data_IF_011435915857
#
_entry.id   IF_011435915857
#
_cell.length_a   1.000
_cell.length_b   1.000
_cell.length_c   1.000
_cell.angle_alpha   90.00
_cell.angle_beta   90.00
_cell.angle_gamma   90.00
#
_symmetry.space_group_name_H-M   'P 1'
#
loop_
_entity.id
_entity.type
_entity.pdbx_description
1 polymer ?
#
# COMPACT_ATOMS: atom_id res chain seq x y z
N UNK A 1 2.45 57.89 21.61
CA UNK A 1 2.02 58.34 23.33
C UNK A 1 1.15 57.31 23.63
N UNK A 2 1.47 56.34 24.94
CA UNK A 2 2.55 56.31 26.17
C UNK A 2 2.43 55.11 26.65
N UNK A 3 3.48 53.52 26.50
CA UNK A 3 4.46 53.04 27.30
C UNK A 3 3.97 53.22 28.65
N UNK A 4 3.89 52.25 28.94
CA UNK A 4 4.40 51.55 30.06
C UNK A 4 5.37 50.56 30.51
N UNK A 5 6.64 50.11 30.31
CA UNK A 5 7.56 49.04 30.75
C UNK A 5 7.33 48.81 32.61
N UNK A 6 7.73 48.25 33.38
CA UNK A 6 8.93 47.70 33.14
C UNK A 6 8.37 46.47 34.49
N UNK A 7 9.79 45.61 34.45
CA UNK A 7 9.31 44.21 35.29
C UNK A 7 10.27 43.08 35.32
N UNK A 8 11.53 43.55 35.10
CA UNK A 8 12.75 42.04 34.88
C UNK A 8 13.36 42.03 35.96
N UNK A 9 13.51 40.51 36.53
CA UNK A 9 14.75 40.39 37.71
C UNK A 9 15.73 39.27 36.62
N UNK A 10 16.92 39.53 36.85
CA UNK A 10 17.96 38.75 36.18
C UNK A 10 18.96 38.25 37.31
N UNK A 11 19.26 37.07 37.32
CA UNK A 11 20.24 36.20 38.03
C UNK A 11 21.26 36.49 39.29
N UNK A 12 21.57 35.46 39.89
CA UNK A 12 23.05 34.77 40.45
C UNK A 12 22.82 33.64 41.21
N UNK A 13 23.75 32.93 40.70
CA UNK A 13 24.01 31.72 40.86
C UNK A 13 24.96 31.14 42.17
N UNK A 14 25.75 30.58 43.07
CA UNK A 14 26.23 29.58 43.32
C UNK A 14 26.44 28.59 44.05
N UNK A 15 27.17 27.45 43.78
CA UNK A 15 27.76 26.44 44.12
C UNK A 15 27.30 25.29 44.98
N UNK A 16 27.67 23.81 44.36
CA UNK A 16 28.22 23.17 45.13
C UNK A 16 27.48 22.49 46.67
N UNK A 17 26.94 21.15 46.78
CA UNK A 17 27.23 20.09 47.73
C UNK A 17 27.20 18.89 47.00
N UNK A 18 28.62 18.26 47.39
CA UNK A 18 28.77 16.70 47.32
C UNK A 18 28.03 15.62 47.99
N UNK A 19 27.97 14.54 47.60
CA UNK A 19 27.52 13.21 48.17
C UNK A 19 27.92 12.20 47.60
N UNK A 20 28.55 11.25 47.90
CA UNK A 20 29.16 9.98 47.40
C UNK A 20 28.23 8.70 47.75
N UNK A 21 27.96 7.87 46.75
CA UNK A 21 27.52 6.28 46.83
C UNK A 21 27.57 6.01 45.52
N UNK A 22 28.59 5.35 45.26
CA UNK A 22 29.25 4.25 45.91
C UNK A 22 28.84 2.65 45.29
N UNK A 23 29.12 2.70 44.01
CA UNK A 23 29.16 1.19 42.71
C UNK A 23 30.85 0.36 43.16
N UNK A 24 30.60 -0.48 43.55
CA UNK A 24 31.77 -1.46 44.17
C UNK A 24 30.83 -3.03 43.16
N UNK A 25 31.69 -3.26 41.78
CA UNK A 25 32.11 -4.65 41.75
C UNK A 25 32.16 -4.85 40.12
N UNK A 26 32.79 -4.65 38.82
CA UNK A 26 32.97 -5.45 38.31
C UNK A 26 34.46 -5.90 38.26
N UNK A 27 34.53 -7.37 37.94
CA UNK A 27 36.00 -8.24 38.02
C UNK A 27 36.51 -7.90 37.03
N UNK A 28 37.32 -8.59 37.13
CA UNK A 28 38.40 -8.76 35.82
C UNK A 28 38.58 -9.68 34.70
N UNK A 29 37.24 -9.89 34.42
CA UNK A 29 36.95 -11.54 33.56
C UNK A 29 36.51 -10.55 31.86
N UNK A 30 36.00 -9.30 32.08
CA UNK A 30 35.46 -8.86 31.31
C UNK A 30 36.96 -7.76 29.94
N UNK A 31 37.69 -7.88 29.90
CA UNK A 31 38.86 -7.39 29.55
C UNK A 31 39.39 -8.46 28.32
N UNK A 32 39.15 -9.44 28.11
CA UNK A 32 39.78 -10.67 27.11
C UNK A 32 38.65 -11.52 25.72
N UNK A 33 37.15 -10.55 25.92
CA UNK A 33 36.57 -10.87 24.71
C UNK A 33 36.21 -9.76 23.90
N UNK A 34 37.10 -8.91 23.82
CA UNK A 34 36.83 -7.53 22.95
C UNK A 34 38.56 -7.70 22.52
N UNK A 35 39.56 -8.47 22.00
CA UNK A 35 40.77 -8.31 21.08
C UNK A 35 40.87 -9.47 20.46
N UNK A 36 40.17 -10.58 20.36
CA UNK A 36 40.42 -11.46 19.24
C UNK A 36 38.79 -11.14 18.23
N UNK A 37 38.83 -10.64 17.13
CA UNK A 37 38.72 -10.68 15.66
C UNK A 37 38.67 -9.52 15.05
N UNK A 38 40.01 -8.82 14.77
CA UNK A 38 40.57 -8.12 14.11
C UNK A 38 41.54 -9.32 13.06
N UNK A 39 41.19 -9.95 12.17
CA UNK A 39 42.01 -10.68 11.23
C UNK A 39 41.02 -10.65 9.93
N UNK A 40 40.69 -8.79 9.24
CA UNK A 40 40.41 -8.95 7.91
C UNK A 40 41.12 -9.74 7.10
N UNK A 41 41.32 -10.73 6.73
CA UNK A 41 42.22 -11.10 5.23
C UNK A 41 41.44 -10.47 4.44
N UNK A 42 42.75 -10.07 3.73
CA UNK A 42 42.65 -9.41 2.12
C UNK A 42 42.38 -10.31 1.82
N UNK A 43 40.88 -10.57 1.24
CA UNK A 43 40.28 -10.79 0.04
C UNK A 43 40.49 -9.73 -1.09
N UNK A 44 41.66 -10.27 -1.82
CA UNK A 44 41.48 -9.09 -3.19
C UNK A 44 39.77 -9.40 -3.98
N UNK A 45 39.28 -8.10 -4.06
CA UNK A 45 37.91 -8.97 -4.96
C UNK A 45 38.38 -9.24 -6.42
N UNK A 46 38.94 -9.88 -6.89
CA UNK A 46 38.97 -10.21 -7.76
C UNK A 46 37.50 -10.27 -8.62
N UNK A 47 37.51 -8.87 -9.58
CA UNK A 47 36.28 -8.94 -10.11
C UNK A 47 36.15 -9.66 -11.56
N UNK A 48 35.90 -11.05 -11.49
CA UNK A 48 35.06 -11.71 -12.28
C UNK A 48 34.16 -11.44 -12.81
N UNK A 49 33.58 -10.94 -13.48
CA UNK A 49 32.39 -10.43 -13.89
C UNK A 49 32.28 -12.07 -14.56
N UNK A 50 31.24 -12.51 -14.28
CA UNK A 50 30.37 -13.52 -14.50
C UNK A 50 29.84 -13.13 -15.36
N UNK A 51 30.40 -13.88 -16.76
CA UNK A 51 29.99 -13.39 -18.17
C UNK A 51 28.76 -14.46 -18.39
N UNK A 52 27.25 -13.64 -17.68
CA UNK A 52 25.58 -14.10 -17.80
C UNK A 52 25.48 -12.81 -19.07
N UNK A 53 24.70 -13.65 -20.30
CA UNK A 53 24.09 -13.00 -20.85
C UNK A 53 23.11 -11.58 -20.71
N UNK A 54 23.42 -10.61 -21.66
CA UNK A 54 22.80 -9.57 -20.85
C UNK A 54 21.52 -9.35 -20.70
N UNK A 55 20.68 -9.03 -19.77
CA UNK A 55 19.37 -9.33 -19.49
C UNK A 55 18.64 -7.55 -20.25
N UNK A 56 17.03 -7.81 -20.52
CA UNK A 56 17.21 -6.23 -20.15
C UNK A 56 15.65 -6.53 -19.51
N UNK A 57 15.67 -5.63 -18.88
CA UNK A 57 14.60 -5.31 -17.70
C UNK A 57 13.79 -3.65 -18.58
N UNK A 58 13.10 -3.72 -18.08
CA UNK A 58 11.81 -2.68 -18.42
C UNK A 58 11.06 -2.44 -17.17
N UNK A 59 11.49 -1.23 -16.61
CA UNK A 59 10.38 -0.53 -15.75
C UNK A 59 9.37 0.55 -16.25
N UNK A 60 7.90 0.51 -16.02
CA UNK A 60 6.79 0.78 -16.28
C UNK A 60 6.31 1.66 -14.41
N UNK A 61 6.83 3.06 -14.49
CA UNK A 61 6.10 3.94 -13.44
C UNK A 61 5.19 5.07 -14.01
N UNK A 62 4.65 5.94 -13.21
CA UNK A 62 4.55 7.24 -13.43
C UNK A 62 5.67 7.94 -13.12
N UNK A 63 5.67 9.06 -14.27
CA UNK A 63 6.51 10.57 -14.29
C UNK A 63 6.33 11.01 -12.69
N UNK A 64 7.68 11.49 -11.98
CA UNK A 64 7.52 12.26 -11.24
C UNK A 64 7.99 13.74 -11.51
N UNK A 65 8.44 14.20 -12.46
CA UNK A 65 9.26 15.44 -13.04
C UNK A 65 10.00 15.87 -11.97
N UNK A 66 9.78 17.48 -11.25
CA UNK A 66 10.09 18.38 -10.91
C UNK A 66 10.02 17.71 -9.18
N UNK A 67 8.92 16.79 -9.15
CA UNK A 67 9.33 15.69 -7.76
C UNK A 67 10.20 14.82 -7.44
N UNK A 68 10.67 14.23 -8.43
CA UNK A 68 11.73 13.62 -8.67
C UNK A 68 13.15 14.19 -8.00
N UNK A 69 13.06 15.49 -7.72
CA UNK A 69 13.86 15.83 -7.19
C UNK A 69 14.12 15.44 -5.60
N UNK A 70 12.93 14.91 -5.20
CA UNK A 70 13.26 14.11 -3.52
C UNK A 70 13.76 12.77 -3.77
N UNK A 71 15.07 12.74 -3.74
CA UNK A 71 15.78 11.05 -3.82
C UNK A 71 15.25 10.03 -3.07
N UNK A 72 14.23 10.59 -2.02
CA UNK A 72 13.43 9.01 -1.13
C UNK A 72 12.79 8.79 -2.25
N UNK A 73 11.88 9.51 -3.26
CA UNK A 73 10.59 9.39 -4.52
C UNK A 73 11.47 8.22 -5.50
N UNK A 74 11.52 6.77 -5.34
CA UNK A 74 12.21 5.48 -5.63
C UNK A 74 10.96 5.66 -6.88
N UNK A 75 9.95 5.56 -6.58
CA UNK A 75 8.89 4.76 -7.45
C UNK A 75 8.44 5.55 -8.74
N UNK A 76 9.71 6.34 -8.97
CA UNK A 76 9.37 7.43 -10.49
C UNK A 76 10.05 6.73 -11.45
N UNK A 77 9.69 7.57 -12.98
CA UNK A 77 10.49 7.03 -13.99
C UNK A 77 12.23 7.42 -13.72
N UNK A 78 12.02 8.73 -13.29
CA UNK A 78 13.08 9.44 -13.34
C UNK A 78 14.30 8.70 -12.12
N UNK A 79 14.09 8.31 -10.80
CA UNK A 79 14.73 7.55 -9.54
C UNK A 79 14.40 5.88 -10.12
N UNK A 80 13.84 5.59 -10.88
CA UNK A 80 13.89 3.55 -11.20
C UNK A 80 14.06 3.28 -10.13
N UNK A 81 13.23 3.56 -8.72
CA UNK A 81 13.46 2.05 -7.86
C UNK A 81 15.08 2.36 -7.20
N UNK A 82 15.92 3.55 -7.70
CA UNK A 82 17.42 3.79 -7.03
C UNK A 82 17.99 2.29 -7.77
N UNK A 83 17.80 1.60 -8.59
CA UNK A 83 18.46 0.14 -9.12
C UNK A 83 18.96 0.43 -10.69
N UNK A 84 19.13 1.42 -11.04
CA UNK A 84 19.72 1.90 -12.71
C UNK A 84 21.21 1.24 -12.52
N UNK A 85 22.10 1.96 -11.51
CA UNK A 85 23.50 1.69 -11.63
C UNK A 85 24.32 0.40 -11.05
N UNK A 86 22.95 -0.22 -10.53
CA UNK A 86 23.43 -1.63 -9.98
C UNK A 86 22.64 -2.68 -11.13
N UNK A 87 21.97 -2.71 -11.62
CA UNK A 87 21.81 -3.40 -13.22
C UNK A 87 23.15 -2.82 -14.28
N UNK A 88 23.36 -1.42 -14.62
CA UNK A 88 23.92 -1.18 -15.07
C UNK A 88 25.14 -1.74 -15.48
N UNK A 89 26.07 -1.76 -13.86
CA UNK A 89 27.33 -2.12 -13.56
C UNK A 89 27.63 -3.59 -13.76
N UNK A 90 26.64 -4.79 -13.93
CA UNK A 90 26.26 -5.89 -13.86
C UNK A 90 25.96 -6.06 -15.45
N UNK A 91 26.08 -5.34 -16.55
CA UNK A 91 25.95 -5.48 -17.89
C UNK A 91 24.66 -5.48 -18.14
N UNK A 92 23.75 -5.36 -17.74
CA UNK A 92 22.29 -5.57 -18.14
C UNK A 92 21.62 -4.35 -18.55
N UNK A 93 20.78 -4.44 -19.61
CA UNK A 93 19.97 -2.99 -20.12
C UNK A 93 18.74 -2.68 -18.93
N UNK A 94 18.83 -1.58 -18.69
CA UNK A 94 17.62 -0.81 -17.98
C UNK A 94 16.90 0.43 -18.49
N UNK A 95 15.18 -0.25 -19.50
CA UNK A 95 14.66 0.44 -19.90
C UNK A 95 13.84 1.41 -18.99
N UNK A 96 13.29 2.10 -18.91
CA UNK A 96 12.49 2.49 -17.68
C UNK A 96 11.15 4.20 -18.74
N UNK A 97 9.43 3.60 -18.45
CA UNK A 97 8.81 4.28 -19.42
C UNK A 97 7.62 4.80 -18.09
N UNK A 98 6.76 5.38 -19.04
CA UNK A 98 5.43 6.08 -17.85
C UNK A 98 4.47 6.10 -19.08
N UNK A 99 5.23 6.03 -20.59
CA UNK A 99 4.36 5.59 -21.95
C UNK A 99 3.84 3.97 -22.29
N UNK A 100 2.87 3.75 -20.99
CA UNK A 100 2.41 2.46 -21.39
C UNK A 100 0.55 2.55 -22.36
N UNK A 101 0.11 3.36 -22.58
CA UNK A 101 -1.18 3.31 -23.31
C UNK A 101 -0.83 3.52 -24.50
N UNK A 102 -2.45 3.35 -25.62
CA UNK A 102 -2.40 3.52 -27.00
C UNK A 102 -1.34 2.60 -27.77
N UNK A 103 -1.78 2.52 -28.83
CA UNK A 103 -0.81 1.99 -30.45
C UNK A 103 0.54 2.55 -30.03
N UNK A 104 1.18 2.09 -30.32
CA UNK A 104 2.50 2.42 -30.34
C UNK A 104 3.19 2.86 -29.33
N UNK A 105 3.04 2.35 -28.12
CA UNK A 105 3.40 2.77 -26.67
C UNK A 105 5.12 2.54 -26.42
N UNK A 106 5.51 3.36 -25.45
CA UNK A 106 6.96 2.82 -25.35
C UNK A 106 7.29 1.42 -24.46
N UNK A 107 6.33 1.12 -24.24
CA UNK A 107 5.86 -0.49 -23.17
C UNK A 107 5.99 -1.15 -24.06
N UNK A 108 4.87 -1.14 -25.15
CA UNK A 108 4.29 -2.12 -26.04
C UNK A 108 5.69 -2.33 -27.27
N UNK A 109 6.47 -1.35 -27.39
CA UNK A 109 7.69 -1.67 -28.17
C UNK A 109 9.05 -2.78 -27.48
N UNK A 110 9.17 -1.68 -26.08
CA UNK A 110 10.45 -2.52 -25.35
C UNK A 110 9.96 -3.50 -25.08
N UNK A 111 8.80 -3.84 -24.40
CA UNK A 111 8.25 -5.40 -24.01
C UNK A 111 8.66 -6.28 -25.05
N UNK A 112 8.80 -6.21 -26.47
CA UNK A 112 8.96 -7.38 -27.21
C UNK A 112 10.24 -7.96 -27.18
N UNK A 113 11.16 -7.80 -26.70
CA UNK A 113 12.54 -8.59 -26.04
C UNK A 113 13.04 -8.25 -24.27
N UNK A 114 12.35 -7.84 -23.90
CA UNK A 114 12.14 -7.77 -22.58
C UNK A 114 12.41 -8.61 -21.81
N UNK A 115 12.84 -9.16 -20.62
CA UNK A 115 13.56 -10.36 -19.71
C UNK A 115 12.94 -10.07 -18.54
N UNK A 116 12.84 -9.26 -18.09
CA UNK A 116 12.31 -9.10 -16.41
C UNK A 116 11.19 -7.50 -16.90
N UNK A 117 10.04 -7.68 -16.70
CA UNK A 117 8.81 -6.07 -16.42
C UNK A 117 8.72 -6.15 -15.34
N UNK A 118 9.40 -4.65 -14.81
CA UNK A 118 9.01 -4.11 -13.40
C UNK A 118 7.57 -3.25 -13.77
N UNK A 119 6.83 -3.56 -13.07
CA UNK A 119 5.43 -2.96 -13.39
C UNK A 119 4.97 -2.14 -11.91
N UNK A 120 3.69 -1.08 -11.74
CA UNK A 120 3.37 -0.95 -10.05
C UNK A 120 2.06 -0.36 -10.90
N UNK A 121 1.14 -1.02 -9.16
CA UNK A 121 0.00 -0.62 -9.22
C UNK A 121 -0.45 0.62 -9.64
N UNK A 122 0.14 1.52 -9.02
CA UNK A 122 -0.13 3.27 -8.95
C UNK A 122 0.33 4.05 -10.59
N UNK A 123 0.30 2.98 -11.61
CA UNK A 123 0.31 3.10 -12.89
C UNK A 123 0.69 1.99 -13.46
N UNK A 124 -0.63 0.99 -13.93
CA UNK A 124 -0.30 -0.30 -14.10
C UNK A 124 0.16 -0.70 -15.25
N UNK A 125 1.01 -1.55 -15.98
CA UNK A 125 0.95 -2.24 -17.19
C UNK A 125 0.23 -2.90 -17.37
N UNK A 126 -0.94 -2.73 -17.95
CA UNK A 126 -1.73 -3.42 -18.08
C UNK A 126 -1.23 -4.80 -19.42
N UNK A 127 -0.83 -6.04 -18.48
CA UNK A 127 -0.39 -6.84 -19.28
C UNK A 127 -1.50 -8.13 -19.43
N UNK A 128 -2.07 -7.78 -20.63
CA UNK A 128 -3.39 -8.58 -21.37
C UNK A 128 -2.53 -10.10 -21.92
N UNK A 129 -3.45 -10.96 -22.15
CA UNK A 129 -3.19 -12.04 -23.21
C UNK A 129 -2.58 -11.49 -24.35
N UNK A 130 -2.83 -10.49 -25.31
CA UNK A 130 -2.44 -9.82 -26.21
C UNK A 130 -0.69 -9.39 -25.96
N UNK A 131 -0.65 -8.69 -24.96
CA UNK A 131 0.65 -8.35 -24.59
C UNK A 131 1.52 -9.59 -24.13
N UNK A 132 1.57 -10.52 -23.54
CA UNK A 132 1.84 -11.74 -22.91
C UNK A 132 2.27 -12.50 -24.38
N UNK A 133 1.74 -12.17 -24.96
CA UNK A 133 1.77 -13.41 -26.11
C UNK A 133 3.15 -12.69 -26.89
N UNK A 134 2.71 -11.12 -27.31
CA UNK A 134 3.99 -10.62 -27.95
C UNK A 134 5.15 -10.63 -27.37
N UNK A 135 5.45 -10.85 -25.72
CA UNK A 135 6.58 -10.33 -25.05
C UNK A 135 7.16 -11.75 -25.07
N UNK A 136 8.33 -12.08 -26.48
CA UNK A 136 9.20 -13.44 -26.72
C UNK A 136 9.94 -14.00 -25.68
N UNK A 137 11.08 -13.02 -24.40
CA UNK A 137 12.22 -13.37 -24.00
C UNK A 137 11.75 -13.04 -22.49
N UNK A 138 10.20 -12.58 -22.54
CA UNK A 138 9.55 -12.34 -20.90
C UNK A 138 9.73 -13.50 -20.20
N UNK A 139 10.46 -13.58 -18.83
CA UNK A 139 10.19 -14.72 -18.04
C UNK A 139 9.88 -14.70 -16.23
N UNK A 140 9.88 -13.28 -16.40
CA UNK A 140 9.66 -12.42 -14.88
C UNK A 140 9.04 -11.35 -15.08
N UNK A 141 7.71 -11.53 -14.78
CA UNK A 141 7.14 -10.09 -13.85
C UNK A 141 6.83 -9.81 -12.27
N UNK A 142 7.78 -8.65 -11.98
CA UNK A 142 7.68 -8.12 -10.52
C UNK A 142 6.71 -6.68 -10.60
N UNK A 143 5.79 -6.74 -9.99
CA UNK A 143 4.81 -5.86 -8.85
C UNK A 143 6.06 -5.27 -8.25
N UNK A 144 6.42 -3.90 -8.35
CA UNK A 144 6.91 -3.06 -7.79
C UNK A 144 5.88 -2.43 -6.16
N UNK A 145 5.49 -3.55 -5.97
CA UNK A 145 4.15 -2.96 -4.94
C UNK A 145 3.31 -4.88 -4.56
N UNK A 146 2.17 -4.26 -4.22
CA UNK A 146 1.54 -5.24 -3.62
C UNK A 146 -0.29 -5.11 -4.76
N UNK A 147 -0.32 -6.45 -5.04
CA UNK A 147 -1.48 -6.94 -5.87
C UNK A 147 -1.29 -6.92 -7.41
N UNK A 148 -1.20 -7.82 -8.17
CA UNK A 148 -0.95 -7.94 -9.38
C UNK A 148 -2.00 -8.31 -11.01
N UNK A 149 -3.46 -7.81 -10.15
CA UNK A 149 -4.52 -8.25 -10.79
C UNK A 149 -4.55 -7.45 -12.48
N UNK A 150 -3.84 -6.53 -12.44
CA UNK A 150 -3.65 -5.96 -14.00
C UNK A 150 -2.41 -6.90 -14.51
N UNK A 151 -2.02 -7.58 -14.26
CA UNK A 151 -1.23 -9.12 -15.02
C UNK A 151 -2.38 -10.20 -14.87
N UNK A 152 -2.95 -10.80 -17.01
CA UNK A 152 -3.58 -11.68 -17.03
C UNK A 152 -3.00 -13.31 -15.82
N UNK A 153 -2.90 -13.37 -14.84
CA UNK A 153 -2.54 -14.32 -14.24
C UNK A 153 -3.02 -15.88 -15.06
N UNK A 154 -3.74 -16.12 -15.30
CA UNK A 154 -4.16 -17.41 -16.32
C UNK A 154 -2.86 -17.18 -17.59
N UNK A 155 -3.17 -16.36 -18.58
CA UNK A 155 -2.80 -16.30 -19.12
C UNK A 155 -0.63 -16.00 -18.93
N UNK A 156 -0.63 -15.55 -17.91
CA UNK A 156 0.76 -15.50 -17.10
C UNK A 156 1.48 -17.04 -16.69
N UNK A 157 0.40 -17.62 -16.62
CA UNK A 157 0.48 -19.18 -16.11
C UNK A 157 0.81 -19.77 -17.12
N UNK A 158 -0.25 -20.02 -18.23
CA UNK A 158 0.02 -20.98 -19.52
C UNK A 158 1.41 -20.58 -20.27
N UNK A 159 1.89 -19.37 -20.23
CA UNK A 159 2.78 -19.50 -20.46
C UNK A 159 3.51 -19.63 -19.87
N UNK A 160 3.76 -19.84 -18.66
CA UNK A 160 5.43 -20.49 -17.82
C UNK A 160 5.66 -19.58 -17.31
N UNK A 161 5.17 -17.79 -16.98
CA UNK A 161 6.11 -17.06 -16.68
C UNK A 161 5.77 -17.61 -15.07
N UNK A 162 6.63 -16.19 -14.89
CA UNK A 162 7.06 -16.13 -13.05
C UNK A 162 6.23 -14.84 -12.90
N UNK A 163 5.34 -14.80 -11.76
CA UNK A 163 4.96 -13.65 -11.40
C UNK A 163 4.86 -13.18 -10.27
N UNK A 164 5.50 -12.05 -9.70
CA UNK A 164 6.24 -11.71 -8.09
C UNK A 164 5.63 -10.41 -7.13
N UNK A 165 5.30 -10.07 -6.37
CA UNK A 165 5.05 -8.99 -5.67
C UNK A 165 5.95 -9.27 -4.65
N UNK A 166 6.06 -7.54 -4.08
CA UNK A 166 6.78 -7.32 -2.93
C UNK A 166 5.72 -7.69 -1.52
N UNK A 167 5.12 -8.71 -1.19
CA UNK A 167 4.25 -9.22 -0.20
C UNK A 167 4.95 -8.71 1.26
N UNK A 168 3.99 -7.47 1.78
CA UNK A 168 4.15 -7.05 2.97
C UNK A 168 4.73 -5.44 2.84
N UNK A 169 5.01 -4.99 2.25
CA UNK A 169 5.90 -4.22 1.32
C UNK A 169 5.11 -2.84 1.82
N UNK A 170 3.54 -2.62 2.00
CA UNK A 170 2.75 -1.72 1.74
C UNK A 170 1.48 -1.85 3.12
N UNK A 171 1.66 -2.91 3.24
CA UNK A 171 0.68 -3.15 4.08
C UNK A 171 0.25 -2.38 5.23
N UNK A 172 1.24 -1.64 6.11
CA UNK A 172 0.92 -0.89 7.02
C UNK A 172 0.34 0.39 6.62
N UNK A 173 0.95 0.69 5.64
CA UNK A 173 1.09 2.05 5.13
C UNK A 173 -0.42 2.39 4.59
N UNK A 174 -0.91 0.92 3.75
CA UNK A 174 -2.81 1.07 3.32
C UNK A 174 -3.68 0.93 4.49
N UNK A 175 -3.13 0.49 5.50
CA UNK A 175 -4.33 0.13 6.87
C UNK A 175 -4.03 1.15 7.74
N UNK A 176 -3.41 1.84 7.75
CA UNK A 176 -3.21 3.65 8.21
C UNK A 176 -4.09 4.85 7.65
N UNK A 177 -4.02 4.33 6.31
CA UNK A 177 -4.84 5.18 4.67
C UNK A 177 -6.53 4.49 5.55
N UNK A 178 -6.59 3.61 5.40
CA UNK A 178 -7.83 3.15 5.86
C UNK A 178 -8.25 3.68 7.23
N UNK A 179 -7.88 3.30 8.15
CA UNK A 179 -8.10 4.36 9.80
C UNK A 179 -8.36 5.92 9.34
N UNK A 180 -7.52 6.50 8.58
CA UNK A 180 -7.66 7.63 7.86
C UNK A 180 -8.96 8.26 7.21
N UNK A 181 -9.59 6.95 6.33
CA UNK A 181 -10.32 7.40 5.78
C UNK A 181 -11.46 7.24 6.83
N UNK A 182 -11.85 6.42 7.80
CA UNK A 182 -12.60 6.17 8.27
C UNK A 182 -13.37 7.31 9.04
N UNK A 183 -12.08 7.72 9.64
CA UNK A 183 -12.34 9.03 10.58
C UNK A 183 -12.42 10.32 9.96
N UNK A 184 -11.88 10.46 8.72
CA UNK A 184 -12.04 11.47 7.60
C UNK A 184 -13.66 11.54 7.32
N UNK A 185 -14.35 10.37 6.89
CA UNK A 185 -15.93 10.32 6.78
C UNK A 185 -16.84 10.52 7.96
N UNK A 186 -15.98 9.14 9.07
CA UNK A 186 -17.24 9.75 10.10
C UNK A 186 -17.19 10.67 10.71
N UNK A 187 -16.61 11.16 10.94
CA UNK A 187 -15.61 13.00 11.41
C UNK A 187 -16.31 13.93 10.79
N UNK A 188 -16.46 13.71 9.20
CA UNK A 188 -17.18 14.37 8.37
C UNK A 188 -15.75 15.93 7.70
N UNK A 189 -14.65 15.32 7.98
CA UNK A 189 -13.68 16.58 7.77
C UNK A 189 -13.70 17.05 6.88
N UNK A 190 -13.98 16.95 5.86
CA UNK A 190 -13.65 16.82 4.10
C UNK A 190 -14.45 18.32 4.11
N UNK A 191 -15.74 18.50 4.32
CA UNK A 191 -16.80 19.82 4.34
C UNK A 191 -16.00 20.75 5.34
N UNK A 192 -15.66 20.57 6.25
CA UNK A 192 -15.02 21.30 7.53
C UNK A 192 -13.64 21.93 6.82
N UNK A 193 -12.74 20.87 6.12
CA UNK A 193 -11.58 21.47 5.67
C UNK A 193 -11.97 22.62 4.32
N UNK A 194 -12.84 22.10 3.42
CA UNK A 194 -12.94 23.14 2.66
C UNK A 194 -13.62 24.46 2.65
N UNK A 195 -14.19 24.52 4.09
CA UNK A 195 -15.27 25.82 4.30
C UNK A 195 -14.01 26.56 4.63
N UNK A 196 -13.07 26.48 5.49
CA UNK A 196 -11.95 26.81 6.10
C UNK A 196 -11.15 27.57 5.43
N UNK A 197 -11.06 26.58 4.20
CA UNK A 197 -10.57 26.90 3.16
C UNK A 197 -10.48 27.71 1.85
N UNK A 198 -12.16 27.90 1.78
CA UNK A 198 -12.95 29.30 1.15
C UNK A 198 -13.22 30.23 2.09
N UNK A 199 -12.67 29.86 3.22
CA UNK A 199 -13.14 31.44 4.38
C UNK A 199 -14.10 31.51 5.14
N UNK A 200 -14.69 30.33 4.65
CA UNK A 200 -16.34 30.06 5.46
C UNK A 200 -15.96 29.72 7.34
N UNK A 201 -17.30 30.40 8.13
CA UNK A 201 -17.30 29.31 8.86
C UNK A 201 -19.13 29.61 9.18
N UNK A 202 -19.10 27.93 9.49
CA UNK A 202 -20.57 27.79 9.45
C UNK A 202 -20.62 26.11 10.30
N UNK A 203 -20.43 26.04 11.58
CA UNK A 203 -20.72 24.92 11.76
C UNK A 203 -21.36 24.17 11.88
N UNK A 204 -23.37 24.29 12.06
CA UNK A 204 -23.91 24.08 11.99
C UNK A 204 -24.14 22.78 10.37
N UNK A 205 -23.51 23.67 9.69
CA UNK A 205 -23.33 22.68 8.58
C UNK A 205 -21.89 21.65 8.22
N UNK A 206 -21.33 21.28 9.14
CA UNK A 206 -20.44 20.78 9.32
C UNK A 206 -21.07 19.44 10.39
N UNK A 207 -21.40 19.81 11.53
CA UNK A 207 -21.80 18.63 12.65
C UNK A 207 -22.67 18.41 12.72
N UNK A 208 -23.67 18.24 11.56
CA UNK A 208 -25.31 17.37 10.85
C UNK A 208 -24.96 16.20 10.90
N UNK A 209 -23.67 16.25 10.25
CA UNK A 209 -23.39 14.50 10.05
C UNK A 209 -22.06 14.08 10.56
N UNK A 210 -21.83 14.54 11.64
CA UNK A 210 -19.96 14.48 12.14
C UNK A 210 -20.57 13.69 13.14
N UNK A 211 -20.00 12.47 13.54
CA UNK A 211 -19.87 11.32 14.55
C UNK A 211 -18.68 10.93 15.60
N UNK A 212 -18.47 9.96 16.35
CA UNK A 212 -17.72 9.62 17.24
C UNK A 212 -17.72 8.32 16.56
N UNK A 213 -16.62 7.60 16.59
CA UNK A 213 -16.37 6.04 15.91
C UNK A 213 -16.16 5.18 17.16
N UNK A 214 -16.05 6.00 18.69
CA UNK A 214 -16.67 5.28 19.38
C UNK A 214 -18.02 4.59 19.19
N UNK A 215 -17.75 3.44 20.26
CA UNK A 215 -19.60 2.26 20.22
C UNK A 215 -20.31 2.07 18.80
N UNK A 216 -19.38 2.12 17.50
CA UNK A 216 -19.58 1.59 16.29
C UNK A 216 -19.01 0.29 15.57
N UNK A 217 -19.87 -0.31 15.54
CA UNK A 217 -19.55 -1.45 14.42
C UNK A 217 -18.58 -1.30 13.03
N UNK A 218 -17.65 -1.62 13.30
CA UNK A 218 -16.77 -1.68 11.93
C UNK A 218 -16.53 -3.68 11.38
N UNK A 219 -16.40 -3.75 10.27
CA UNK A 219 -15.85 -4.40 9.47
C UNK A 219 -14.91 -4.52 8.44
N UNK A 220 -14.28 -5.51 8.38
CA UNK A 220 -13.51 -6.20 7.15
C UNK A 220 -13.90 -7.31 6.54
N UNK A 221 -13.83 -6.72 4.84
CA UNK A 221 -13.83 -7.60 3.91
C UNK A 221 -12.51 -7.93 3.71
N UNK A 222 -12.16 -9.15 4.08
CA UNK A 222 -11.05 -9.58 4.09
C UNK A 222 -10.07 -9.69 5.45
N UNK A 223 -9.51 -11.15 5.82
CA UNK A 223 -8.63 -11.14 7.21
C UNK A 223 -7.35 -11.33 6.51
N UNK A 224 -6.91 -10.84 5.76
CA UNK A 224 -5.63 -10.98 5.40
C UNK A 224 -4.50 -9.84 6.26
N UNK A 225 -3.43 -9.73 5.67
CA UNK A 225 -2.38 -8.87 5.92
C UNK A 225 -2.77 -7.47 6.63
N UNK A 226 -3.63 -6.68 5.91
CA UNK A 226 -3.90 -5.16 5.62
C UNK A 226 -5.09 -5.33 6.70
N UNK A 227 -5.69 -6.26 6.44
CA UNK A 227 -7.00 -6.40 7.67
C UNK A 227 -6.90 -6.74 9.12
N UNK A 228 -5.84 -7.46 9.30
CA UNK A 228 -5.64 -7.65 10.36
C UNK A 228 -4.40 -6.18 11.47
N UNK A 229 -4.09 -5.39 10.07
CA UNK A 229 -3.09 -4.08 10.49
C UNK A 229 -4.10 -3.03 11.28
N UNK A 230 -4.85 -3.02 10.05
CA UNK A 230 -6.40 -2.20 10.69
C UNK A 230 -7.06 -3.06 11.83
N UNK A 231 -7.00 -4.01 12.26
CA UNK A 231 -8.17 -4.65 13.47
C UNK A 231 -7.09 -4.11 14.25
N UNK A 232 -5.80 -4.29 14.36
CA UNK A 232 -4.51 -3.74 15.43
C UNK A 232 -4.78 -2.00 15.86
N UNK A 233 -5.17 -1.69 14.56
CA UNK A 233 -5.12 -0.16 14.78
C UNK A 233 -6.23 0.35 15.65
N UNK A 234 -7.87 -0.30 15.01
CA UNK A 234 -8.83 0.17 15.61
C UNK A 234 -9.25 -0.17 17.09
N UNK A 235 -8.46 -0.83 17.20
CA UNK A 235 -8.74 -1.82 18.97
C UNK A 235 -8.35 -0.36 20.37
N UNK A 236 -7.88 0.51 19.81
CA UNK A 236 -8.22 1.57 20.64
C UNK A 236 -9.29 2.75 20.39
N UNK A 237 -9.92 2.41 19.31
CA UNK A 237 -11.16 3.09 19.40
C UNK A 237 -12.58 3.23 19.86
N UNK A 238 -12.57 1.86 21.20
CA UNK A 238 -13.59 2.06 21.34
C UNK A 238 -14.79 1.44 20.97
N UNK A 239 -14.64 0.67 20.09
CA UNK A 239 -15.62 0.20 19.19
C UNK A 239 -16.40 -0.69 19.53
N UNK A 240 -17.66 -0.47 19.52
CA UNK A 240 -18.99 -1.55 19.89
C UNK A 240 -18.87 -3.09 19.13
N UNK A 241 -18.21 -3.33 18.38
CA UNK A 241 -17.44 -4.26 17.77
C UNK A 241 -16.86 -3.88 16.67
N UNK A 242 -15.53 -5.20 16.62
CA UNK A 242 -14.48 -5.26 15.26
C UNK A 242 -15.02 -6.96 14.55
N UNK A 243 -15.34 -6.77 13.28
CA UNK A 243 -15.83 -7.54 12.70
C UNK A 243 -15.34 -8.24 11.47
N UNK A 244 -15.10 -9.33 10.98
CA UNK A 244 -14.34 -9.78 9.65
C UNK A 244 -14.96 -10.71 9.09
N UNK A 245 -14.60 -10.48 7.83
CA UNK A 245 -15.61 -11.68 6.91
C UNK A 245 -14.35 -12.14 6.09
N UNK A 246 -14.41 -13.15 5.99
CA UNK A 246 -12.84 -14.28 5.21
C UNK A 246 -13.48 -15.68 4.94
N UNK A 247 -12.91 -16.18 3.82
CA UNK A 247 -12.83 -17.54 3.81
C UNK A 247 -12.45 -17.99 4.58
N UNK A 248 -10.92 -17.67 4.89
CA UNK A 248 -10.02 -18.38 6.12
C UNK A 248 -10.17 -17.43 7.20
N UNK A 249 -10.30 -18.39 8.00
CA UNK A 249 -10.52 -18.41 9.98
C UNK A 249 -9.05 -17.52 10.41
N UNK A 250 -9.00 -16.70 10.98
CA UNK A 250 -8.01 -16.67 11.62
C UNK A 250 -7.69 -17.49 12.90
N UNK A 251 -8.44 -17.99 13.21
CA UNK A 251 -8.41 -18.61 14.55
C UNK A 251 -8.42 -17.96 15.77
N UNK A 252 -8.95 -18.75 16.79
CA UNK A 252 -9.43 -18.12 18.00
C UNK A 252 -8.38 -17.22 19.15
N UNK A 253 -7.30 -17.76 18.97
CA UNK A 253 -6.40 -17.14 19.53
C UNK A 253 -6.15 -15.26 18.92
N UNK A 254 -5.82 -15.59 17.98
CA UNK A 254 -6.15 -14.35 16.84
C UNK A 254 -7.09 -13.64 16.92
N UNK A 255 -8.18 -14.15 16.75
CA UNK A 255 -9.76 -13.21 17.18
C UNK A 255 -9.62 -12.74 18.45
N UNK A 256 -8.79 -13.23 19.83
CA UNK A 256 -9.40 -12.73 20.63
C UNK A 256 -8.09 -11.59 20.89
N UNK A 257 -6.46 -11.97 20.61
CA UNK A 257 -5.28 -11.04 20.65
C UNK A 257 -5.76 -9.56 19.68
N UNK A 258 -6.56 -10.02 18.34
CA UNK A 258 -6.52 -8.24 17.65
C UNK A 258 -8.11 -7.71 18.08
N UNK A 259 -9.22 -8.36 19.52
CA UNK A 259 -10.24 -7.85 19.44
C UNK A 259 -11.45 -8.06 18.72
N UNK A 260 -10.82 -8.66 17.74
CA UNK A 260 -12.21 -8.84 16.40
C UNK A 260 -13.13 -10.87 16.50
N UNK A 261 -14.34 -10.27 15.57
CA UNK A 261 -14.82 -11.73 15.81
C UNK A 261 -15.37 -12.04 14.26
N UNK A 262 -15.30 -13.25 13.56
CA UNK A 262 -15.54 -13.13 12.31
C UNK A 262 -16.75 -13.88 12.07
N UNK A 263 -17.29 -12.85 11.28
CA UNK A 263 -18.68 -13.40 10.59
C UNK A 263 -18.50 -14.54 8.89
N UNK A 264 -19.26 -15.33 9.41
CA UNK A 264 -18.99 -16.56 8.03
C UNK A 264 -20.12 -16.02 6.88
N UNK A 265 -21.07 -15.29 7.39
CA UNK A 265 -22.00 -14.32 6.01
C UNK A 265 -21.41 -13.36 5.76
N UNK A 266 -21.40 -13.19 4.84
CA UNK A 266 -20.79 -11.07 4.19
C UNK A 266 -22.13 -10.41 4.29
N UNK A 267 -23.07 -10.67 4.26
CA UNK A 267 -24.31 -9.82 4.58
C UNK A 267 -25.05 -9.91 5.96
N UNK A 268 -24.72 -11.08 6.44
CA UNK A 268 -25.29 -10.65 7.96
C UNK A 268 -24.59 -9.81 8.43
N UNK A 269 -23.02 -9.72 8.08
CA UNK A 269 -21.44 -8.84 8.71
C UNK A 269 -22.25 -7.14 8.19
N UNK A 270 -22.37 -7.16 6.72
CA UNK A 270 -22.88 -5.58 6.56
C UNK A 270 -24.06 -5.03 7.17
N UNK A 271 -24.75 -6.11 7.62
CA UNK A 271 -26.37 -5.14 8.47
C UNK A 271 -25.45 -5.13 9.64
N UNK A 272 -24.72 -5.40 10.32
CA UNK A 272 -24.12 -5.05 11.43
C UNK A 272 -23.12 -3.87 11.83
N UNK A 273 -22.87 -3.58 10.85
CA UNK A 273 -21.66 -2.48 10.19
C UNK A 273 -21.75 -1.22 10.40
N UNK A 274 -21.53 -0.35 10.76
CA UNK A 274 -21.89 1.27 10.81
C UNK A 274 -20.12 1.82 9.90
N UNK A 275 -19.15 1.18 9.96
CA UNK A 275 -18.50 1.16 8.40
C UNK A 275 -17.63 -0.43 8.24
N UNK A 276 -17.65 -0.16 6.92
CA UNK A 276 -17.38 -1.54 6.31
C UNK A 276 -15.82 -1.16 5.09
N UNK A 277 -14.82 -1.81 5.48
CA UNK A 277 -13.75 -1.77 5.37
C UNK A 277 -13.57 -2.96 3.93
N UNK A 278 -12.88 -2.51 2.81
CA UNK A 278 -12.72 -3.96 2.02
C UNK A 278 -11.24 -4.05 1.67
N UNK A 279 -10.66 -5.00 1.76
CA UNK A 279 -9.65 -5.89 2.04
C UNK A 279 -9.10 -6.61 1.41
N UNK A 280 -9.92 -7.30 0.20
CA UNK A 280 -9.92 -8.91 -0.69
C UNK A 280 -9.33 -8.13 -1.88
N UNK A 281 -8.48 -9.20 -2.26
CA UNK A 281 -7.81 -8.79 -4.00
C UNK A 281 -9.11 -9.06 -4.69
N UNK A 282 -8.90 -8.04 -5.84
CA UNK A 282 -10.00 -8.46 -7.23
C UNK A 282 -9.47 -9.85 -7.78
N UNK A 283 -10.82 -10.30 -7.95
CA UNK A 283 -10.53 -11.73 -8.59
C UNK A 283 -12.47 -11.81 -8.97
N UNK A 284 -12.22 -12.98 -10.12
CA UNK A 284 -13.48 -12.69 -10.78
C UNK A 284 -14.88 -13.06 -9.28
N UNK A 285 -14.96 -13.37 -8.58
CA UNK A 285 -15.79 -13.30 -7.61
C UNK A 285 -16.16 -12.53 -6.68
N UNK A 286 -14.80 -11.55 -6.37
CA UNK A 286 -14.76 -10.49 -6.07
C UNK A 286 -15.42 -8.70 -6.60
N UNK A 287 -15.12 -9.54 -8.10
CA UNK A 287 -15.88 -7.98 -9.01
C UNK A 287 -16.53 -7.78 -8.73
N UNK A 288 -17.09 -6.48 -8.75
CA UNK A 288 -18.43 -5.94 -8.76
C UNK A 288 -19.44 -6.15 -6.98
N UNK A 289 -18.47 -6.82 -6.27
CA UNK A 289 -19.49 -7.35 -5.02
C UNK A 289 -19.80 -6.10 -4.15
N UNK A 290 -19.42 -4.92 -3.78
CA UNK A 290 -20.50 -4.31 -3.90
C UNK A 290 -21.20 -3.66 -4.51
N UNK A 291 -22.41 -4.61 -5.30
CA UNK A 291 -23.16 -3.78 -6.06
C UNK A 291 -24.20 -3.39 -5.29
N UNK A 292 -25.46 -2.56 -6.22
CA UNK A 292 -26.53 -2.34 -5.31
C UNK A 292 -26.95 -2.66 -4.21
N UNK A 293 -27.81 -4.22 -4.81
CA UNK A 293 -27.78 -5.31 -4.03
C UNK A 293 -27.19 -5.15 -2.79
N UNK A 294 -25.99 -5.74 -2.69
CA UNK A 294 -25.41 -6.11 -1.82
C UNK A 294 -24.86 -4.52 -0.59
N UNK A 295 -24.84 -3.38 -1.38
CA UNK A 295 -24.84 -1.78 -0.90
C UNK A 295 -26.49 -2.05 0.22
N UNK A 296 -27.68 -2.25 -0.44
CA UNK A 296 -28.62 -2.18 0.26
C UNK A 296 -28.74 -2.87 1.53
N UNK A 297 -28.21 -4.01 2.08
CA UNK A 297 -28.00 -4.94 3.13
C UNK A 297 -26.92 -4.07 3.87
N UNK A 298 -26.29 -2.56 3.60
CA UNK A 298 -25.72 -2.38 4.47
C UNK A 298 -26.54 -1.62 5.68
N UNK A 299 -26.16 -1.02 6.62
CA UNK A 299 -27.42 -0.01 7.41
C UNK A 299 -27.21 1.45 6.62
N UNK A 300 -28.74 1.82 6.65
CA UNK A 300 -28.50 3.59 6.35
C UNK A 300 -27.77 4.24 6.96
N UNK A 301 -26.73 4.87 6.52
CA UNK A 301 -25.72 5.87 6.61
C UNK A 301 -24.54 5.29 6.86
N UNK A 302 -24.18 3.98 6.73
CA UNK A 302 -23.00 3.22 6.86
C UNK A 302 -21.95 3.90 5.90
N UNK A 303 -20.59 3.93 6.45
CA UNK A 303 -19.77 4.42 5.26
C UNK A 303 -18.66 2.81 4.69
N UNK A 304 -18.39 3.00 3.49
CA UNK A 304 -17.89 2.03 2.76
C UNK A 304 -16.60 2.78 2.29
N UNK A 305 -15.29 2.23 2.65
CA UNK A 305 -14.10 2.47 2.35
C UNK A 305 -13.23 1.40 1.67
N UNK A 306 -12.70 1.83 1.01
CA UNK A 306 -12.12 1.09 -0.44
C UNK A 306 -10.59 1.16 -0.78
N UNK A 307 -9.59 0.69 -0.39
CA UNK A 307 -8.04 0.97 -0.70
C UNK A 307 -7.72 -0.48 -1.18
N UNK A 308 -8.80 -1.54 -1.26
CA UNK A 308 -8.46 -2.84 -2.15
C UNK A 308 -7.88 -2.60 -3.54
N UNK A 309 -9.16 -2.72 -4.53
CA UNK A 309 -9.08 -1.95 -5.81
C UNK A 309 -10.88 -1.92 -6.13
N UNK A 310 -10.41 -0.94 -7.25
CA UNK A 310 -11.85 0.24 -7.70
C UNK A 310 -12.90 -0.68 -8.35
N UNK A 311 -12.76 -1.55 -8.81
CA UNK A 311 -13.44 -2.90 -9.63
C UNK A 311 -13.99 -3.60 -8.58
N UNK A 312 -14.13 -3.60 -7.29
CA UNK A 312 -14.41 -4.43 -6.20
C UNK A 312 -15.76 -3.95 -5.90
N UNK A 313 -16.19 -2.66 -6.01
CA UNK A 313 -17.22 -1.80 -5.78
C UNK A 313 -18.04 -1.48 -7.54
N UNK A 314 -19.01 -1.41 -7.48
CA UNK A 314 -19.90 -1.07 -8.68
C UNK A 314 -20.23 0.79 -8.74
N UNK A 315 -19.76 1.33 -9.58
CA UNK A 315 -19.52 2.37 -9.55
C UNK A 315 -20.50 3.58 -9.52
N UNK A 316 -21.43 3.51 -10.49
CA UNK A 316 -23.03 3.98 -10.35
C UNK A 316 -23.56 3.37 -9.11
N UNK A 317 -23.68 2.20 -8.45
CA UNK A 317 -24.21 2.01 -7.41
C UNK A 317 -23.93 2.77 -6.23
N UNK A 318 -22.42 2.61 -6.24
CA UNK A 318 -22.03 3.45 -5.33
C UNK A 318 -22.19 4.87 -5.10
N UNK A 319 -22.02 5.80 -6.38
CA UNK A 319 -22.98 7.27 -6.54
C UNK A 319 -23.48 7.18 -6.16
N UNK A 320 -25.17 6.18 -6.39
CA UNK A 320 -26.40 6.36 -6.14
C UNK A 320 -26.28 6.22 -4.38
N UNK A 321 -26.24 5.39 -3.98
CA UNK A 321 -26.19 5.33 -2.52
C UNK A 321 -25.91 6.67 -1.90
N UNK A 322 -24.52 7.44 -2.47
CA UNK A 322 -23.99 7.71 -1.68
C UNK A 322 -25.49 9.70 -2.13
N UNK A 323 -25.85 9.45 -3.16
CA UNK A 323 -26.72 10.52 -3.39
C UNK A 323 -27.92 10.68 -2.69
N UNK A 324 -28.34 8.98 -2.77
CA UNK A 324 -29.82 9.11 -1.64
C UNK A 324 -29.19 8.83 -0.40
N UNK A 325 -28.11 9.09 0.39
CA UNK A 325 -27.70 9.26 1.61
C UNK A 325 -27.71 7.62 2.34
N UNK A 326 -28.03 6.72 1.48
CA UNK A 326 -28.36 4.95 2.24
C UNK A 326 -26.54 4.86 2.29
N UNK A 327 -25.15 5.19 1.55
CA UNK A 327 -23.83 5.19 2.08
C UNK A 327 -24.38 7.02 2.41
N UNK A 328 -23.46 7.14 3.97
CA UNK A 328 -23.14 8.23 4.69
C UNK A 328 -21.81 8.72 4.30
N UNK A 329 -21.20 7.75 3.32
CA UNK A 329 -19.74 8.56 2.31
C UNK A 329 -19.20 7.14 1.78
N UNK A 330 -18.08 7.26 1.15
CA UNK A 330 -17.37 6.30 0.70
C UNK A 330 -16.01 7.06 0.42
N UNK A 331 -14.67 6.85 0.61
CA UNK A 331 -13.88 6.81 0.59
C UNK A 331 -12.72 5.70 0.10
N UNK A 332 -11.59 6.02 -0.63
CA UNK A 332 -10.77 5.04 -1.21
C UNK A 332 -9.35 5.92 -1.95
N UNK A 333 -8.33 5.36 -2.34
CA UNK A 333 -6.94 5.18 -3.20
C UNK A 333 -7.66 5.31 -4.54
N UNK A 334 -8.25 3.43 -4.58
CA UNK A 334 -8.31 2.81 -5.82
C UNK A 334 -9.51 3.16 -6.65
N UNK A 335 -9.12 3.22 -8.31
CA UNK A 335 -9.88 3.68 -9.00
C UNK A 335 -10.09 2.14 -10.28
N UNK A 336 -11.31 2.29 -11.28
CA UNK A 336 -11.06 1.38 -11.97
C UNK A 336 -11.74 1.97 -13.40
N UNK A 337 -10.60 2.20 -14.40
CA UNK A 337 -9.86 2.18 -14.87
C UNK A 337 -8.33 2.98 -14.13
N UNK A 338 -7.50 2.44 -14.06
CA UNK A 338 -6.30 3.50 -13.80
C UNK A 338 -5.20 4.32 -15.13
N UNK A 339 -5.19 5.64 -14.78
CA UNK A 339 -6.03 6.80 -14.18
C UNK A 339 -7.22 6.89 -14.56
N UNK A 340 -7.96 7.06 -13.62
CA UNK A 340 -9.30 7.29 -13.06
C UNK A 340 -9.39 8.95 -14.33
N UNK A 341 -10.53 8.63 -15.15
CA UNK A 341 -11.19 9.52 -15.91
C UNK A 341 -11.13 10.82 -15.63
N UNK A 342 -10.88 11.75 -15.72
CA UNK A 342 -11.46 13.52 -15.64
C UNK A 342 -13.35 13.38 -14.81
N UNK A 343 -13.74 12.77 -15.47
CA UNK A 343 -15.48 12.65 -15.61
C UNK A 343 -15.76 11.41 -14.45
N UNK A 344 -14.94 11.08 -14.10
CA UNK A 344 -14.92 9.17 -13.19
C UNK A 344 -16.20 9.73 -12.24
N UNK A 345 -17.26 9.14 -12.08
CA UNK A 345 -18.43 9.81 -11.43
C UNK A 345 -18.17 9.93 -9.09
N UNK A 346 -17.21 9.33 -8.96
CA UNK A 346 -16.35 9.20 -7.48
C UNK A 346 -15.46 10.06 -7.32
N UNK A 347 -15.33 11.25 -8.23
CA UNK A 347 -14.93 12.67 -8.35
C UNK A 347 -15.59 13.71 -7.79
N UNK A 348 -16.99 13.72 -8.04
CA UNK A 348 -18.23 14.59 -7.92
C UNK A 348 -19.20 13.94 -6.82
N UNK A 349 -19.60 12.64 -7.05
CA UNK A 349 -20.56 12.52 -5.95
C UNK A 349 -20.81 13.20 -4.44
N UNK A 350 -21.66 13.17 -3.44
CA UNK A 350 -21.64 13.40 -2.47
C UNK A 350 -20.64 12.59 -1.38
N UNK A 351 -20.35 13.32 -0.34
CA UNK A 351 -19.72 12.70 0.75
C UNK A 351 -18.41 11.76 0.68
N UNK A 352 -17.52 11.85 -0.76
CA UNK A 352 -16.55 11.16 -0.82
C UNK A 352 -15.26 11.76 0.00
N UNK A 353 -14.65 10.41 -0.43
CA UNK A 353 -13.47 10.97 0.77
C UNK A 353 -12.20 10.17 -0.35
N UNK A 354 -12.28 10.43 -1.68
CA UNK A 354 -11.40 9.58 -2.67
C UNK A 354 -9.84 10.77 -2.83
N UNK A 355 -8.95 10.03 -3.50
CA UNK A 355 -7.74 10.57 -3.50
C UNK A 355 -7.15 9.65 -4.76
N UNK A 356 -6.01 9.60 -5.19
CA UNK A 356 -5.85 9.17 -6.73
C UNK A 356 -4.75 7.94 -5.66
N UNK A 357 -4.46 6.81 -6.38
CA UNK A 357 -3.66 5.72 -5.71
C UNK A 357 -2.31 5.76 -5.15
N UNK A 358 -2.94 6.08 -3.72
CA UNK A 358 -1.21 6.60 -2.87
C UNK A 358 -1.20 6.12 -2.07
N UNK A 359 -1.88 5.29 -1.25
CA UNK A 359 -1.62 4.65 -0.01
C UNK A 359 -0.82 3.74 0.33
N UNK A 360 -0.40 3.05 -0.78
CA UNK A 360 0.42 1.84 -1.12
C UNK A 360 2.00 2.18 -1.44
N UNK A 361 2.10 3.58 -1.83
CA UNK A 361 3.81 4.15 -2.18
C UNK A 361 3.80 5.48 -1.78
N UNK A 362 3.50 5.61 0.00
CA UNK A 362 4.39 6.53 0.44
C UNK A 362 5.76 6.34 0.41
N UNK A 363 6.78 7.39 0.80
CA UNK A 363 8.01 7.37 0.66
C UNK A 363 8.98 6.05 1.37
N UNK A 364 7.94 5.70 2.58
CA UNK A 364 8.58 4.73 3.20
C UNK A 364 8.42 3.39 2.61
N UNK A 365 7.04 3.31 1.47
CA UNK A 365 6.53 2.00 1.17
C UNK A 365 7.34 2.04 -0.04
N UNK A 366 7.62 2.88 -0.63
CA UNK A 366 8.80 3.53 -1.56
C UNK A 366 10.32 2.71 -1.18
N UNK A 367 10.56 2.85 0.03
CA UNK A 367 11.77 2.26 0.52
C UNK A 367 11.77 0.40 0.35
N UNK A 368 10.47 -0.26 0.99
CA UNK A 368 10.81 -1.23 1.53
C UNK A 368 10.00 -1.93 -0.41
N UNK A 369 9.61 -1.69 -1.04
CA UNK A 369 8.99 -1.96 -2.33
C UNK A 369 10.08 -1.93 -3.22
N UNK A 370 11.14 -0.86 -3.15
CA UNK A 370 12.27 -0.98 -4.25
C UNK A 370 13.15 -1.95 -3.72
N UNK A 371 13.56 -2.26 -2.43
CA UNK A 371 14.97 -3.37 -1.85
C UNK A 371 14.12 -4.55 -2.09
N UNK A 372 12.67 -4.87 -1.87
CA UNK A 372 12.17 -6.42 -2.73
C UNK A 372 12.31 -6.62 -3.92
N UNK A 373 11.87 -5.21 -4.65
CA UNK A 373 11.87 -5.51 -6.42
C UNK A 373 13.26 -6.02 -6.49
N UNK A 374 14.77 -5.19 -5.90
CA UNK A 374 15.81 -5.40 -6.15
C UNK A 374 16.61 -6.83 -5.97
N UNK A 375 15.91 -7.14 -4.43
CA UNK A 375 16.28 -8.51 -4.30
C UNK A 375 15.65 -9.55 -4.87
N UNK A 376 14.08 -9.50 -5.76
CA UNK A 376 13.61 -10.34 -6.45
C UNK A 376 14.73 -10.50 -8.05
N UNK A 377 15.07 -9.16 -8.26
CA UNK A 377 15.84 -9.26 -9.08
C UNK A 377 17.02 -10.17 -9.29
N UNK A 378 17.82 -10.01 -7.99
CA UNK A 378 19.09 -10.25 -8.09
C UNK A 378 19.16 -12.24 -7.86
N UNK A 379 17.95 -12.41 -7.21
CA UNK A 379 18.27 -13.92 -7.27
C UNK A 379 17.37 -14.39 -8.29
N UNK A 380 16.62 -13.75 -9.11
CA UNK A 380 15.95 -14.49 -10.45
C UNK A 380 17.59 -14.37 -11.44
N UNK A 381 18.20 -13.41 -11.07
CA UNK A 381 19.80 -13.67 -11.99
C UNK A 381 20.82 -14.64 -11.37
N UNK A 382 20.36 -14.99 -10.25
CA UNK A 382 21.41 -15.77 -9.74
C UNK A 382 20.59 -17.14 -9.75
N UNK A 383 19.43 -17.38 -10.49
CA UNK A 383 18.45 -18.31 -10.50
C UNK A 383 18.64 -19.10 -9.02
N UNK A 384 17.71 -18.06 -8.23
CA UNK A 384 17.65 -18.52 -6.75
C UNK A 384 16.07 -18.38 -6.73
N UNK A 385 15.18 -19.02 -5.63
CA UNK A 385 14.34 -19.20 -5.03
C UNK A 385 14.06 -17.79 -4.33
N UNK A 386 12.70 -17.28 -4.58
CA UNK A 386 12.13 -16.34 -3.91
C UNK A 386 11.38 -16.63 -2.75
N UNK A 387 11.08 -15.53 -2.06
CA UNK A 387 10.46 -15.68 -0.91
C UNK A 387 8.71 -16.37 -0.99
N UNK A 388 8.49 -17.61 -0.35
CA UNK A 388 7.48 -17.88 -0.66
C UNK A 388 6.07 -16.93 -1.32
N UNK A 389 6.13 -16.46 0.05
CA UNK A 389 5.01 -15.50 -0.08
C UNK A 389 4.98 -14.36 -1.38
N UNK A 390 6.15 -14.25 -1.86
CA UNK A 390 5.99 -13.35 -3.31
C UNK A 390 6.00 -13.54 -4.54
N UNK A 391 5.25 -15.05 -4.25
CA UNK A 391 4.68 -15.55 -5.78
C UNK A 391 3.61 -15.51 -5.90
N UNK A 392 3.36 -14.67 -6.85
CA UNK A 392 1.69 -15.30 -7.66
C UNK A 392 1.16 -16.24 -8.56
N UNK A 393 2.49 -16.37 -9.22
CA UNK A 393 2.34 -17.18 -10.09
C UNK A 393 3.83 -17.76 -10.71
N UNK A 394 4.17 -19.59 -10.36
CA UNK A 394 5.17 -20.39 -9.93
C UNK A 394 4.83 -21.32 -10.81
N UNK A 395 5.36 -21.81 -11.84
CA UNK A 395 5.44 -23.09 -12.30
C UNK A 395 4.33 -23.32 -12.61
N UNK A 396 3.71 -22.15 -13.34
CA UNK A 396 2.22 -22.76 -14.34
C UNK A 396 0.89 -22.47 -13.13
N UNK A 397 1.30 -22.20 -11.62
CA UNK A 397 0.54 -22.47 -10.77
C UNK A 397 0.09 -21.58 -9.85
N UNK A 398 -0.95 -20.21 -9.92
CA UNK A 398 -1.77 -19.58 -9.25
C UNK A 398 -1.76 -19.86 -7.49
N UNK A 399 -0.84 -18.69 -6.87
CA UNK A 399 -1.66 -18.72 -5.73
C UNK A 399 -2.75 -18.76 -4.92
N UNK A 400 -3.12 -19.32 -4.01
CA UNK A 400 -4.29 -19.54 -3.72
C UNK A 400 -4.99 -18.26 -2.99
N UNK A 401 -4.72 -17.36 -2.94
CA UNK A 401 -5.36 -15.83 -2.59
C UNK A 401 -5.72 -15.64 -4.00
N UNK A 402 -5.69 -16.16 -5.01
CA UNK A 402 -6.01 -15.07 -6.34
C UNK A 402 -7.19 -16.78 -7.38
N UNK A 403 -7.29 -17.70 -6.52
CA UNK A 403 -8.50 -18.33 -7.11
C UNK A 403 -9.74 -18.13 -6.41
#
# INVERSE_FOLDING_TARGET
MASRRIGGVLLAGSRALSRQHGLTGASAADSQILQRHLQFSRFSYSSAAQGGESKKILGVFFAAHEYAKNPEFLGCVENALGIREWLESKGHKYVVTSDKDGPDSELDKELADAHILITTPFHPAYMTKERLAKAKNLELLVTAGVGSDHIDLHAAAEKGLTVSEVTGSNVTSVAEDEVLRILVLVRNFAPGWKQVSEGGWNVAAVVHHAYDLIDRTVGTVGGGRIGQELMKRLKGFGLKEMLYYDRNSLGAEREKELGCKRETDLDTMLSKCDVVVVNTPLTDQTRGLFNKERIAKMKKGAYLVNNARGAIADTEAVKEACESGHLGGYGGDVWNAQPAGKDHPWRYMPNHAMTPHISGTTLDAQKRFAAGTKDMIDRWLKHEAFPEQNYIVREGKLASQYL
#
